data_IF_506086856256
#
_entry.id   IF_506086856256
#
_cell.length_a   1.000
_cell.length_b   1.000
_cell.length_c   1.000
_cell.angle_alpha   90.00
_cell.angle_beta   90.00
_cell.angle_gamma   90.00
#
_symmetry.space_group_name_H-M   'P 1'
#
loop_
_entity.id
_entity.type
_entity.pdbx_description
1 polymer ?
#
# COMPACT_ATOMS: atom_id res chain seq x y z
N UNK A 1 10.28 24.32 -10.86
CA UNK A 1 10.85 24.80 -9.22
C UNK A 1 10.05 23.81 -8.13
N UNK A 2 10.80 23.11 -7.53
CA UNK A 2 10.38 21.63 -6.65
C UNK A 2 11.24 21.65 -6.21
N UNK A 3 11.95 22.11 -4.95
CA UNK A 3 13.46 21.57 -4.53
C UNK A 3 13.36 21.41 -2.69
N UNK A 4 12.59 22.51 -2.01
CA UNK A 4 12.41 22.81 -0.91
C UNK A 4 11.66 22.20 -0.06
N UNK A 5 10.51 21.24 -0.40
CA UNK A 5 9.90 20.41 0.60
C UNK A 5 9.78 19.05 0.92
N UNK A 6 10.69 18.44 0.62
CA UNK A 6 11.08 17.07 0.05
C UNK A 6 12.06 16.57 1.45
N UNK A 7 12.42 17.47 2.18
CA UNK A 7 13.87 17.21 2.88
C UNK A 7 13.35 17.23 4.28
N UNK A 8 13.07 17.92 5.15
CA UNK A 8 12.38 17.57 6.32
C UNK A 8 11.88 16.70 7.16
N UNK A 9 11.44 15.73 6.49
CA UNK A 9 10.43 15.01 7.08
C UNK A 9 10.53 13.01 6.50
N UNK A 10 11.97 12.57 5.87
CA UNK A 10 12.01 11.56 5.32
C UNK A 10 12.28 10.35 6.03
N UNK A 11 11.87 10.25 7.34
CA UNK A 11 12.24 9.53 8.16
C UNK A 11 10.81 8.69 8.87
N UNK A 12 9.40 10.23 8.42
CA UNK A 12 8.12 9.42 8.84
C UNK A 12 7.90 9.33 7.62
N UNK A 13 8.18 9.51 6.08
CA UNK A 13 7.90 8.70 4.89
C UNK A 13 8.25 7.59 4.76
N UNK A 14 9.18 7.52 5.85
CA UNK A 14 9.72 5.52 5.20
C UNK A 14 9.22 5.10 6.47
N UNK A 15 8.86 5.75 7.61
CA UNK A 15 8.11 4.94 8.33
C UNK A 15 6.42 4.84 7.66
N UNK A 16 5.93 5.77 7.26
CA UNK A 16 4.68 5.91 6.57
C UNK A 16 4.86 4.63 5.26
N UNK A 17 5.63 4.02 4.49
CA UNK A 17 6.31 3.56 3.60
C UNK A 17 6.50 2.19 4.60
N UNK A 18 6.70 1.93 5.29
CA UNK A 18 7.11 0.99 6.01
C UNK A 18 5.90 0.41 6.48
N UNK A 19 4.83 0.78 7.17
CA UNK A 19 3.49 0.65 7.41
C UNK A 19 2.69 -0.07 7.02
N UNK A 20 2.50 0.02 5.16
CA UNK A 20 2.19 -0.82 3.95
C UNK A 20 2.12 -1.81 3.97
N UNK A 21 3.45 -2.66 4.68
CA UNK A 21 4.05 -3.96 4.26
C UNK A 21 4.02 -4.83 5.58
N UNK A 22 3.57 -6.27 5.42
CA UNK A 22 3.55 -6.70 6.69
C UNK A 22 5.05 -6.82 7.29
N UNK A 23 4.99 -6.37 8.71
CA UNK A 23 5.94 -6.89 9.93
C UNK A 23 6.59 -5.14 9.82
N UNK A 24 5.95 -4.43 9.22
CA UNK A 24 6.32 -2.73 9.27
C UNK A 24 7.76 -2.31 9.54
N UNK A 25 8.17 -1.47 10.22
CA UNK A 25 9.53 -0.78 9.91
C UNK A 25 10.48 -1.79 10.00
N UNK A 26 10.29 -3.26 10.35
CA UNK A 26 11.22 -4.19 10.61
C UNK A 26 11.73 -4.78 9.27
N UNK A 27 10.73 -5.29 8.22
CA UNK A 27 10.82 -5.50 7.02
C UNK A 27 11.98 -5.31 5.54
N UNK A 28 12.43 -4.15 5.80
CA UNK A 28 12.84 -3.35 4.80
C UNK A 28 14.28 -3.81 4.86
N UNK A 29 14.89 -5.13 4.56
CA UNK A 29 15.71 -6.06 4.04
C UNK A 29 15.94 -7.18 4.59
N UNK A 30 15.51 -8.58 3.99
CA UNK A 30 16.60 -9.46 3.30
C UNK A 30 16.30 -10.46 4.66
N UNK A 31 16.26 -10.38 5.72
CA UNK A 31 15.69 -11.33 7.11
C UNK A 31 14.78 -12.12 7.25
N UNK A 32 13.53 -11.96 6.80
CA UNK A 32 12.15 -12.33 6.87
C UNK A 32 12.31 -13.48 5.81
N UNK A 33 11.69 -14.83 6.20
CA UNK A 33 11.36 -16.23 5.67
C UNK A 33 10.30 -15.71 4.48
N UNK A 34 10.33 -16.20 3.29
CA UNK A 34 9.26 -16.03 2.29
C UNK A 34 8.03 -16.30 2.74
N UNK A 35 6.95 -15.82 2.50
CA UNK A 35 5.70 -16.02 3.25
C UNK A 35 4.81 -16.85 2.51
N UNK A 36 4.23 -17.87 3.72
CA UNK A 36 3.63 -18.88 2.94
C UNK A 36 2.42 -18.77 2.44
N UNK A 37 1.85 -17.30 3.02
CA UNK A 37 0.58 -16.85 2.93
C UNK A 37 0.32 -15.74 1.98
N UNK A 38 -0.90 -15.43 1.26
CA UNK A 38 -1.05 -14.19 0.85
C UNK A 38 -1.82 -13.04 2.05
N UNK A 39 -0.72 -12.00 2.22
CA UNK A 39 -0.70 -10.72 3.87
C UNK A 39 -0.36 -9.95 3.17
N UNK A 40 -0.72 -8.90 4.44
CA UNK A 40 -0.65 -7.34 3.75
C UNK A 40 -1.72 -6.98 2.80
N UNK A 41 -1.38 -5.81 1.53
CA UNK A 41 -2.10 -5.57 0.68
C UNK A 41 -2.43 -6.58 -0.27
N UNK A 42 -1.75 -7.43 -0.10
CA UNK A 42 -1.86 -9.07 -1.09
C UNK A 42 -2.73 -10.55 -0.33
N UNK A 43 -3.52 -9.91 0.90
CA UNK A 43 -3.94 -10.83 1.77
C UNK A 43 -5.82 -10.67 0.88
N UNK A 44 -6.30 -12.47 1.13
CA UNK A 44 -6.91 -12.68 -0.04
C UNK A 44 -8.56 -11.93 0.36
N UNK A 45 -8.84 -11.84 1.94
CA UNK A 45 -9.98 -11.55 2.63
C UNK A 45 -9.80 -9.40 2.69
N UNK A 46 -10.51 -9.39 2.67
CA UNK A 46 -10.94 -7.61 2.53
C UNK A 46 -10.55 -7.18 3.84
N UNK A 47 -10.74 -7.81 4.90
CA UNK A 47 -11.04 -7.88 6.70
C UNK A 47 -9.31 -7.36 6.51
N UNK A 48 -8.70 -8.76 6.29
CA UNK A 48 -7.06 -8.69 6.65
C UNK A 48 -6.20 -7.87 5.93
N UNK A 49 -7.05 -7.27 4.57
CA UNK A 49 -6.31 -6.05 3.87
C UNK A 49 -6.51 -4.88 4.66
N UNK A 50 -7.68 -4.94 5.02
CA UNK A 50 -8.21 -3.66 5.65
C UNK A 50 -7.21 -2.87 6.36
N UNK A 51 -6.47 -3.06 7.35
CA UNK A 51 -5.32 -2.36 7.97
C UNK A 51 -3.92 -1.65 7.29
N UNK A 52 -3.92 -2.46 6.33
CA UNK A 52 -2.53 -2.15 5.05
C UNK A 52 -3.46 -1.44 4.06
N UNK A 53 -4.70 -1.45 3.70
CA UNK A 53 -5.75 -0.21 2.84
C UNK A 53 -5.11 1.06 3.78
N UNK A 54 -5.52 1.05 4.58
CA UNK A 54 -5.53 2.06 5.46
C UNK A 54 -4.50 2.37 5.63
N UNK A 55 -3.33 1.98 5.83
CA UNK A 55 -1.74 2.71 5.97
C UNK A 55 -1.63 3.26 4.39
N UNK A 56 -1.77 2.35 3.25
CA UNK A 56 -1.54 2.79 1.98
C UNK A 56 -2.22 3.89 1.81
N UNK A 57 -3.41 4.30 1.97
CA UNK A 57 -4.05 5.61 1.79
C UNK A 57 -3.79 6.41 2.39
N UNK A 58 -2.85 6.29 3.72
CA UNK A 58 -2.69 7.51 4.34
C UNK A 58 -0.99 7.69 3.67
N UNK A 59 -0.07 6.90 3.56
CA UNK A 59 0.79 7.20 2.76
C UNK A 59 0.50 8.33 1.39
N UNK A 60 -0.40 7.44 0.74
CA UNK A 60 -1.15 8.35 -0.39
C UNK A 60 -1.39 9.74 -0.12
N UNK A 61 -2.02 9.86 0.64
CA UNK A 61 -2.92 11.32 1.06
C UNK A 61 -2.06 11.99 1.31
N UNK A 62 -0.67 11.97 1.42
CA UNK A 62 0.43 12.86 1.71
C UNK A 62 1.12 13.15 0.18
N UNK A 63 0.69 12.71 -0.84
CA UNK A 63 1.10 13.17 -2.17
C UNK A 63 0.59 14.37 -3.17
N UNK A 64 1.23 14.79 -4.03
CA UNK A 64 0.73 15.62 -4.83
C UNK A 64 -0.73 15.13 -5.55
N UNK A 65 -1.69 15.96 -5.41
CA UNK A 65 -2.64 15.69 -6.63
C UNK A 65 -3.75 14.29 -6.07
N UNK A 66 -3.39 14.12 -4.83
CA UNK A 66 -4.31 12.77 -4.43
C UNK A 66 -5.67 13.08 -4.48
N UNK A 67 -6.68 11.85 -5.09
CA UNK A 67 -7.78 11.86 -4.97
C UNK A 67 -8.58 12.20 -3.35
N UNK A 68 -9.86 12.70 -3.39
CA UNK A 68 -10.64 13.36 -2.65
C UNK A 68 -11.15 11.99 -1.76
N UNK A 69 -11.04 10.63 -2.37
CA UNK A 69 -11.64 9.62 -1.67
C UNK A 69 -10.30 9.15 -0.99
N UNK A 70 -9.01 8.99 -1.03
CA UNK A 70 -8.18 8.95 -0.36
C UNK A 70 -7.74 9.52 1.33
N UNK A 71 -8.13 10.93 1.18
CA UNK A 71 -8.33 11.66 1.91
C UNK A 71 -8.83 12.08 2.92
N UNK A 72 -9.95 11.01 3.15
CA UNK A 72 -11.38 10.91 4.40
C UNK A 72 -10.57 9.40 5.04
N UNK A 73 -10.72 9.26 6.12
CA UNK A 73 -10.63 8.45 7.14
C UNK A 73 -11.19 7.35 6.76
N UNK A 74 -10.63 5.96 6.46
CA UNK A 74 -11.09 4.77 6.67
C UNK A 74 -11.39 4.11 8.27
N UNK A 75 -13.01 4.79 8.22
CA UNK A 75 -13.52 4.01 9.43
C UNK A 75 -13.25 2.61 9.81
N UNK A 76 -12.63 2.17 10.94
CA UNK A 76 -12.59 0.98 11.48
C UNK A 76 -14.11 0.05 11.21
N UNK A 77 -14.74 0.60 11.24
CA UNK A 77 -16.60 -0.41 11.25
C UNK A 77 -16.73 -0.34 9.59
N UNK A 78 -15.94 0.39 8.49
CA UNK A 78 -16.55 0.60 7.39
C UNK A 78 -16.71 -0.89 6.85
N UNK A 79 -18.03 -0.36 6.35
CA UNK A 79 -18.60 -2.08 4.88
C UNK A 79 -17.62 -2.00 4.09
N UNK A 80 -17.67 -3.90 3.61
CA UNK A 80 -16.10 -4.19 3.00
C UNK A 80 -16.20 -3.46 1.51
N UNK A 81 -17.45 -2.97 1.05
CA UNK A 81 -17.40 -2.09 -0.26
C UNK A 81 -17.23 -0.97 -0.05
N UNK A 82 -16.91 -0.16 0.97
CA UNK A 82 -16.26 1.23 1.22
C UNK A 82 -14.46 0.75 1.13
N UNK A 83 -14.21 -0.56 1.65
CA UNK A 83 -12.36 -0.52 2.19
C UNK A 83 -12.59 -0.62 0.51
N UNK A 84 -13.21 -1.65 -0.63
CA UNK A 84 -12.42 -1.82 -1.46
C UNK A 84 -12.70 -1.06 -2.75
N UNK A 85 -13.31 0.23 -2.55
CA UNK A 85 -13.73 0.90 -3.02
C UNK A 85 -12.28 2.15 -2.59
N UNK A 86 -11.70 2.51 -2.04
CA UNK A 86 -10.54 2.79 -0.90
C UNK A 86 -9.16 2.25 -1.77
N UNK A 87 -9.59 0.75 -1.54
CA UNK A 87 -8.43 0.26 -2.28
C UNK A 87 -8.25 0.29 -3.60
N UNK A 88 -9.38 -0.01 -4.49
CA UNK A 88 -9.17 0.20 -6.18
C UNK A 88 -8.61 1.80 -6.29
N UNK A 89 -9.39 2.60 -5.21
CA UNK A 89 -8.82 4.35 -5.75
C UNK A 89 -7.15 4.32 -5.42
N UNK A 90 -6.42 4.08 -4.35
CA UNK A 90 -5.68 3.99 -3.84
C UNK A 90 -4.72 3.47 -4.83
N UNK A 91 -5.01 2.53 -5.35
CA UNK A 91 -3.99 1.40 -6.62
C UNK A 91 -4.35 1.87 -7.69
N UNK A 92 -5.13 2.55 -8.37
CA UNK A 92 -4.94 3.22 -9.70
C UNK A 92 -4.41 4.50 -9.33
N UNK A 93 -4.42 5.34 -8.46
CA UNK A 93 -3.76 6.45 -8.11
C UNK A 93 -2.20 6.26 -8.35
N UNK A 94 -1.81 5.22 -7.42
CA UNK A 94 -0.26 4.66 -7.19
C UNK A 94 -0.01 4.23 -8.90
N UNK A 95 -0.26 3.54 -9.15
CA UNK A 95 -0.22 2.86 -10.63
C UNK A 95 0.60 4.55 -11.32
N UNK A 96 -0.73 5.13 -11.54
CA UNK A 96 -0.57 5.91 -12.49
C UNK A 96 0.62 7.15 -12.23
N UNK A 97 0.50 7.87 -10.78
CA UNK A 97 1.44 8.60 -10.65
C UNK A 97 2.99 7.64 -10.10
N UNK A 98 2.85 6.43 -10.22
CA UNK A 98 4.74 5.98 -10.32
C UNK A 98 4.87 5.66 -11.79
N UNK A 99 3.89 5.51 -12.65
CA UNK A 99 4.24 5.52 -13.79
C UNK A 99 4.33 6.99 -14.41
N UNK A 100 3.77 7.99 -14.43
CA UNK A 100 4.05 9.23 -14.85
C UNK A 100 5.53 9.65 -13.90
N UNK A 101 6.24 9.56 -12.97
CA UNK A 101 7.29 9.58 -12.34
C UNK A 101 8.91 8.99 -12.74
N UNK A 102 8.08 7.39 -13.26
CA UNK A 102 9.60 6.60 -13.11
C UNK A 102 9.64 5.89 -14.76
N UNK A 103 8.19 6.39 -15.81
CA UNK A 103 8.36 5.71 -17.17
C UNK A 103 7.84 4.22 -17.24
N UNK A 104 7.46 3.74 -16.11
CA UNK A 104 7.70 2.43 -15.83
C UNK A 104 6.52 1.34 -14.86
N UNK A 105 5.84 -0.14 -15.06
CA UNK A 105 5.04 0.02 -13.77
C UNK A 105 5.47 -0.37 -12.26
N UNK A 106 4.89 0.02 -11.35
CA UNK A 106 5.36 -0.17 -10.03
C UNK A 106 5.25 -1.92 -10.02
N UNK A 107 6.15 -1.89 -8.28
CA UNK A 107 6.08 -3.06 -8.10
C UNK A 107 4.73 -3.27 -7.24
N UNK A 108 3.93 -4.31 -7.47
CA UNK A 108 2.32 -4.23 -6.85
C UNK A 108 2.69 -5.53 -5.66
N UNK A 109 2.25 -5.60 -4.76
CA UNK A 109 2.71 -7.11 -4.04
C UNK A 109 0.96 -7.77 -4.50
N UNK A 110 1.60 -9.10 -5.37
CA UNK A 110 0.96 -10.25 -5.79
C UNK A 110 0.68 -11.10 -5.29
N UNK A 111 -0.65 -11.76 -5.44
CA UNK A 111 -0.82 -13.07 -4.66
C UNK A 111 0.20 -14.42 -4.90
N UNK A 112 0.42 -14.81 -4.08
CA UNK A 112 1.48 -16.50 -3.80
C UNK A 112 0.57 -17.43 -4.86
N UNK A 113 1.03 -17.93 -5.99
CA UNK A 113 0.66 -18.56 -6.72
C UNK A 113 0.23 -20.17 -5.50
N UNK A 114 -0.52 -20.69 -5.57
CA UNK A 114 -1.40 -21.63 -5.31
C UNK A 114 -0.26 -23.07 -5.40
N UNK A 115 0.34 -23.37 -4.05
CA UNK A 115 0.82 -24.80 -4.58
C UNK A 115 -0.21 -26.19 -5.37
N UNK A 116 0.34 -26.01 -6.32
CA UNK A 116 -0.07 -27.13 -7.47
C UNK A 116 -0.11 -27.95 -6.97
N UNK A 117 -1.11 -29.21 -6.06
CA UNK A 117 -1.01 -30.28 -5.56
C UNK A 117 -0.70 -30.83 -6.77
N UNK A 118 0.38 -31.41 -7.12
CA UNK A 118 1.11 -32.52 -7.83
C UNK A 118 0.98 -33.73 -7.11
N UNK A 119 -0.06 -34.66 -7.65
CA UNK A 119 -0.38 -35.82 -6.73
C UNK A 119 0.50 -36.84 -6.78
#
# INVERSE_FOLDING_TARGET
MATAAWNDDSMTRLEMVLHVFTGGAGTVLGSEPFPDRNQGLGALRAKDRSPFIKNFRMLLSSWPNTPSALQKPLETSAINTHVLAVEHCATLFYVQSFYNTHGRPPIIPRHIPERSSVV
#
